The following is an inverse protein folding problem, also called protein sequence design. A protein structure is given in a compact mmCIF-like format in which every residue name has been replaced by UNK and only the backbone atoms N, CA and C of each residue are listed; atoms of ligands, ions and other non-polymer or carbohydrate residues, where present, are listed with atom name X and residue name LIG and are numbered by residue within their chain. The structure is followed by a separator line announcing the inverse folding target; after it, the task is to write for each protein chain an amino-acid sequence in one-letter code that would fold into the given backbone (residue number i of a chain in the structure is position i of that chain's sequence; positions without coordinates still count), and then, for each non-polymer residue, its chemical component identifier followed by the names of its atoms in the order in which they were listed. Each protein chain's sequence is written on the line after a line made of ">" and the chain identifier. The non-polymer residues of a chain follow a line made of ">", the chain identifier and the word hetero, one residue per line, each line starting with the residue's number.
data_IF_037797317250
#
_entry.id   IF_037797317250
#
_cell.length_a   1.000
_cell.length_b   1.000
_cell.length_c   1.000
_cell.angle_alpha   90.00
_cell.angle_beta   90.00
_cell.angle_gamma   90.00
#
_symmetry.space_group_name_H-M   'P 1'
#
loop_
_entity.id
_entity.type
_entity.pdbx_description
1 polymer ?
#
# COMPACT_ATOMS: atom_id res chain seq x y z
N UNK A 1 15.78 -36.03 -21.91
CA UNK A 1 16.82 -34.66 -22.32
C UNK A 1 15.20 -33.63 -22.60
N UNK A 2 14.32 -33.80 -23.63
CA UNK A 2 13.12 -32.57 -24.10
C UNK A 2 11.82 -32.79 -22.65
N UNK A 3 11.85 -33.68 -22.15
CA UNK A 3 10.68 -33.39 -21.47
C UNK A 3 11.43 -32.99 -19.89
N UNK A 4 12.82 -33.02 -19.22
CA UNK A 4 13.42 -32.76 -18.70
C UNK A 4 13.70 -31.15 -18.16
N UNK A 5 13.99 -30.87 -19.74
CA UNK A 5 13.98 -28.94 -19.96
C UNK A 5 12.73 -28.78 -19.62
N UNK A 6 11.40 -29.26 -20.60
CA UNK A 6 10.09 -28.78 -20.27
C UNK A 6 9.92 -28.41 -19.10
N UNK A 7 10.18 -29.51 -17.97
CA UNK A 7 9.65 -29.42 -16.47
C UNK A 7 10.62 -28.73 -16.01
N UNK A 8 11.57 -27.96 -16.05
CA UNK A 8 12.66 -26.86 -15.49
C UNK A 8 12.21 -25.72 -15.97
N UNK A 9 11.52 -25.49 -17.28
CA UNK A 9 11.41 -24.45 -17.66
C UNK A 9 9.97 -24.14 -16.70
N UNK A 10 8.90 -24.75 -16.74
CA UNK A 10 7.82 -25.11 -15.81
C UNK A 10 7.84 -24.03 -14.45
N UNK A 11 9.31 -24.74 -13.68
CA UNK A 11 9.41 -24.31 -12.38
C UNK A 11 10.04 -22.97 -12.75
N UNK A 12 10.88 -22.47 -13.30
CA UNK A 12 11.14 -21.67 -13.31
C UNK A 12 10.31 -20.21 -13.26
N UNK A 13 9.29 -20.72 -14.29
CA UNK A 13 8.11 -19.50 -14.72
C UNK A 13 7.25 -19.40 -12.96
N UNK A 14 7.42 -20.44 -12.23
CA UNK A 14 6.49 -20.38 -11.20
C UNK A 14 6.94 -19.32 -10.09
N UNK A 15 8.44 -19.52 -10.17
CA UNK A 15 9.25 -18.85 -9.11
C UNK A 15 9.63 -17.31 -9.79
N UNK A 16 9.51 -16.87 -10.89
CA UNK A 16 9.34 -15.52 -11.29
C UNK A 16 8.04 -14.69 -10.68
N UNK A 17 7.24 -15.08 -10.98
CA UNK A 17 5.68 -14.86 -10.90
C UNK A 17 5.79 -14.75 -9.55
N UNK A 18 6.25 -15.22 -8.18
CA UNK A 18 5.57 -15.33 -6.83
C UNK A 18 6.98 -14.07 -6.58
N UNK A 19 7.73 -13.15 -7.06
CA UNK A 19 8.67 -12.44 -6.68
C UNK A 19 7.92 -11.29 -6.62
N UNK A 20 6.38 -10.59 -7.35
CA UNK A 20 5.27 -9.45 -6.97
C UNK A 20 5.25 -9.61 -5.44
N UNK A 21 4.90 -10.75 -4.83
CA UNK A 21 3.86 -10.62 -3.27
C UNK A 21 4.65 -10.20 -2.17
N UNK A 22 5.62 -9.85 -2.70
CA UNK A 22 6.48 -8.97 -1.24
C UNK A 22 7.04 -7.51 -1.88
N UNK A 23 6.31 -6.99 -2.65
CA UNK A 23 7.36 -5.65 -3.02
C UNK A 23 6.34 -4.55 -1.79
N UNK A 24 7.18 -4.01 -1.78
CA UNK A 24 7.09 -2.50 -0.68
C UNK A 24 6.27 -1.36 -2.45
N UNK A 25 4.65 -0.79 -1.20
CA UNK A 25 4.32 -0.07 -2.11
C UNK A 25 4.89 1.30 -2.58
N UNK A 26 5.21 1.86 -3.50
CA UNK A 26 6.29 2.56 -4.50
C UNK A 26 5.62 4.08 -3.88
N UNK A 27 4.65 4.62 -3.18
CA UNK A 27 3.89 5.41 -2.79
C UNK A 27 3.18 5.24 -0.91
N UNK A 28 3.03 4.97 -0.44
CA UNK A 28 2.89 4.49 0.50
C UNK A 28 1.89 5.69 1.13
N UNK A 29 0.83 5.99 1.66
CA UNK A 29 -0.21 6.92 2.19
C UNK A 29 -1.28 6.87 2.96
N UNK A 30 -1.07 7.50 3.53
CA UNK A 30 -2.59 7.52 4.10
C UNK A 30 -3.13 8.94 4.76
N UNK A 31 -4.57 8.80 4.00
CA UNK A 31 -5.36 10.28 3.68
C UNK A 31 -5.77 10.04 4.72
N UNK A 32 -6.26 11.58 5.87
CA UNK A 32 -6.65 11.73 6.86
C UNK A 32 -7.71 12.63 6.50
N UNK A 33 -9.01 11.86 6.69
CA UNK A 33 -10.18 13.01 6.03
C UNK A 33 -10.58 14.20 7.66
N UNK A 34 -9.53 14.39 7.96
CA UNK A 34 -9.42 15.59 8.86
C UNK A 34 -8.66 16.52 9.16
N UNK A 35 -8.36 17.43 10.45
CA UNK A 35 -7.07 18.02 10.29
C UNK A 35 -6.50 17.54 10.97
N UNK A 36 -4.94 18.03 11.22
CA UNK A 36 -3.75 17.61 12.21
C UNK A 36 -4.37 17.20 13.49
N UNK A 37 -4.14 16.53 14.20
CA UNK A 37 -4.36 16.41 15.57
C UNK A 37 -5.66 16.04 15.71
N UNK A 38 -6.62 15.41 15.06
CA UNK A 38 -7.97 15.34 14.64
C UNK A 38 -7.74 13.66 14.81
N UNK A 39 -8.46 12.75 15.43
CA UNK A 39 -8.83 11.32 15.34
C UNK A 39 -7.94 10.27 13.80
N UNK A 40 -8.32 10.84 12.82
CA UNK A 40 -8.05 10.27 11.64
C UNK A 40 -6.32 10.59 11.68
N UNK A 41 -5.54 11.53 12.15
CA UNK A 41 -4.45 11.88 12.18
C UNK A 41 -3.67 11.44 13.21
N UNK A 42 -4.24 10.53 14.11
CA UNK A 42 -3.73 10.15 15.11
C UNK A 42 -3.68 8.31 14.39
N UNK A 43 -4.81 8.21 14.01
CA UNK A 43 -5.05 6.78 13.41
C UNK A 43 -3.96 6.37 12.21
N UNK A 44 -3.82 7.59 11.65
CA UNK A 44 -2.71 7.81 10.11
C UNK A 44 -0.95 7.10 10.96
N UNK A 45 -0.90 8.47 11.75
CA UNK A 45 0.13 8.08 12.54
C UNK A 45 0.74 6.62 13.19
N UNK A 46 -0.38 6.30 14.07
CA UNK A 46 -0.38 5.07 14.65
C UNK A 46 0.19 3.82 13.37
N UNK A 47 -0.60 3.81 12.28
CA UNK A 47 -0.52 3.05 11.10
C UNK A 47 0.81 3.01 10.60
N UNK A 48 1.52 4.56 10.85
CA UNK A 48 2.93 5.11 10.06
C UNK A 48 4.21 4.32 10.77
N UNK A 49 3.82 4.49 11.72
CA UNK A 49 4.85 3.87 13.25
C UNK A 49 4.78 2.45 13.07
N UNK A 50 3.37 1.71 13.50
CA UNK A 50 3.42 0.41 12.86
C UNK A 50 3.93 -0.27 11.92
N UNK A 51 3.75 0.40 10.53
CA UNK A 51 3.82 -0.30 9.39
C UNK A 51 5.54 0.12 9.39
N UNK A 52 6.04 0.85 9.81
CA UNK A 52 7.83 1.15 9.74
C UNK A 52 8.13 0.39 11.03
N UNK A 53 8.17 0.10 12.16
CA UNK A 53 8.29 -0.54 13.00
C UNK A 53 8.51 -2.11 12.69
N UNK A 54 7.40 -2.31 12.45
CA UNK A 54 7.52 -3.93 11.68
C UNK A 54 8.34 -4.21 10.12
N UNK A 55 9.02 -3.09 9.99
CA UNK A 55 9.66 -3.52 9.05
C UNK A 55 8.86 -3.88 7.45
N UNK A 56 7.64 -3.26 7.53
CA UNK A 56 6.80 -3.70 6.47
C UNK A 56 6.99 -2.48 5.31
N UNK A 57 7.32 -0.93 5.77
CA UNK A 57 7.87 -0.12 5.03
C UNK A 57 9.74 0.27 5.42
N UNK A 58 9.74 0.32 4.42
CA UNK A 58 11.44 0.85 4.36
C UNK A 58 11.35 2.26 4.91
N UNK A 59 10.04 3.24 4.75
CA UNK A 59 10.47 4.58 5.12
C UNK A 59 8.77 4.77 5.72
N UNK A 60 8.63 5.39 7.06
CA UNK A 60 7.62 5.95 6.95
C UNK A 60 6.63 6.37 5.94
N UNK A 61 5.01 6.03 5.75
CA UNK A 61 4.45 6.43 5.06
C UNK A 61 3.72 7.76 5.66
N UNK A 62 3.40 8.66 3.68
CA UNK A 62 3.49 9.85 4.28
C UNK A 62 1.94 10.50 4.43
N UNK A 63 1.35 11.13 5.20
CA UNK A 63 -0.14 11.48 5.90
C UNK A 63 -0.49 12.61 4.62
N UNK A 64 -1.53 12.66 4.34
CA UNK A 64 -2.15 14.10 3.68
C UNK A 64 -3.48 13.87 3.90
N UNK A 65 -3.75 15.26 4.46
CA UNK A 65 -4.84 15.79 5.17
C UNK A 65 -5.91 16.35 3.76
N UNK A 66 -6.72 16.04 4.25
CA UNK A 66 -8.16 15.78 3.05
C UNK A 66 -9.51 16.12 3.86
N UNK A 67 -9.56 17.75 4.54
CA UNK A 67 -10.65 17.42 5.11
C UNK A 67 -12.15 18.13 4.85
N UNK A 68 -13.45 17.81 4.96
CA UNK A 68 -14.41 18.09 3.94
C UNK A 68 -15.39 17.58 4.43
N UNK A 69 -16.63 18.17 4.08
CA UNK A 69 -17.48 17.16 4.39
C UNK A 69 -17.61 15.90 5.08
N UNK A 70 -17.42 16.13 6.20
CA UNK A 70 -17.05 14.63 7.07
C UNK A 70 -17.19 13.86 6.69
N UNK A 71 -15.69 13.78 5.74
CA UNK A 71 -14.68 12.90 5.18
C UNK A 71 -14.64 12.37 4.22
N UNK A 72 -16.53 13.36 3.23
CA UNK A 72 -17.04 13.14 1.97
C UNK A 72 -15.83 13.08 1.35
N UNK A 73 -14.93 14.31 1.00
CA UNK A 73 -14.09 14.75 -0.20
C UNK A 73 -13.26 13.83 -0.01
N UNK A 74 -12.27 13.59 1.34
CA UNK A 74 -11.69 12.57 1.04
C UNK A 74 -11.89 11.17 -0.07
N UNK A 75 -13.07 10.80 0.81
CA UNK A 75 -13.85 9.46 -0.18
C UNK A 75 -13.95 9.37 -1.30
N UNK A 76 -14.86 10.73 -1.86
CA UNK A 76 -14.38 10.98 -3.14
C UNK A 76 -13.79 11.15 -4.02
N UNK A 77 -12.52 11.44 -3.53
CA UNK A 77 -11.36 11.75 -3.99
C UNK A 77 -10.61 10.37 -4.27
N UNK A 78 -10.66 9.26 -2.82
CA UNK A 78 -10.19 8.10 -3.59
C UNK A 78 -10.90 7.36 -4.36
N UNK A 79 -11.97 7.59 -4.61
CA UNK A 79 -13.10 6.59 -5.15
C UNK A 79 -13.16 7.18 -6.77
N UNK A 80 -13.10 8.16 -6.85
CA UNK A 80 -12.52 8.90 -8.17
C UNK A 80 -11.72 8.67 -8.77
N UNK A 81 -10.25 8.48 -8.16
CA UNK A 81 -8.76 8.61 -7.99
C UNK A 81 -8.70 6.65 -8.71
N UNK A 82 -9.58 5.83 -8.01
CA UNK A 82 -9.63 4.56 -7.87
C UNK A 82 -10.67 3.64 -9.11
N UNK A 83 -11.36 4.28 -10.21
CA UNK A 83 -12.28 3.67 -10.69
C UNK A 83 -11.61 2.52 -11.23
N UNK A 84 -11.98 1.25 -10.94
CA UNK A 84 -11.18 -0.10 -11.75
C UNK A 84 -10.88 0.54 -13.15
#
# INVERSE_FOLDING_TARGET
>A
MRTAIRRIALLSSCLVLSSQLFAEPKRPECIAPAKPGGGFDLTCKLAQSGLKDEGLLEAPMRVTYMPGGVGAVAYNAVIAQRAA
#
